data_IF_043257843062
#
_entry.id   IF_043257843062
#
_cell.length_a   1.000
_cell.length_b   1.000
_cell.length_c   1.000
_cell.angle_alpha   90.00
_cell.angle_beta   90.00
_cell.angle_gamma   90.00
#
_symmetry.space_group_name_H-M   'P 1'
#
loop_
_entity.id
_entity.type
_entity.pdbx_description
1 polymer ?
#
# COMPACT_ATOMS: atom_id res chain seq x y z
N UNK A 1 8.46 -15.08 11.59
CA UNK A 1 7.86 -15.29 12.57
C UNK A 1 6.63 -16.00 12.50
N UNK A 2 5.87 -17.48 13.06
CA UNK A 2 4.57 -17.95 12.84
C UNK A 2 3.25 -16.68 12.65
N UNK A 3 2.71 -17.01 11.81
CA UNK A 3 1.52 -15.58 11.87
C UNK A 3 1.72 -14.33 11.47
N UNK A 4 3.09 -14.63 10.72
CA UNK A 4 2.99 -13.26 9.49
C UNK A 4 1.83 -13.29 8.19
N UNK A 5 1.19 -12.92 8.70
CA UNK A 5 0.29 -12.40 6.97
C UNK A 5 0.89 -11.65 6.18
N UNK A 6 0.98 -12.02 4.79
CA UNK A 6 1.35 -11.20 4.21
C UNK A 6 0.21 -10.50 3.07
N UNK A 7 0.54 -9.23 2.59
CA UNK A 7 -0.31 -9.35 1.61
C UNK A 7 -0.10 -10.18 0.25
N UNK A 8 -1.84 -10.82 0.09
CA UNK A 8 -1.43 -11.13 -1.22
C UNK A 8 -1.81 -11.18 -2.16
N UNK A 9 -2.84 -10.37 -2.47
CA UNK A 9 -3.57 -9.63 -3.43
C UNK A 9 -3.26 -8.33 -3.50
N UNK A 10 -2.56 -7.35 -4.20
CA UNK A 10 -2.42 -6.14 -4.17
C UNK A 10 -2.66 -5.69 -5.31
N UNK A 11 -3.62 -4.66 -5.93
CA UNK A 11 -4.01 -3.72 -7.03
C UNK A 11 -3.52 -2.01 -6.70
N UNK A 12 -2.52 -1.44 -7.45
CA UNK A 12 -2.29 -0.10 -7.14
C UNK A 12 -2.37 0.28 -8.62
N UNK A 13 -3.05 1.41 -7.98
CA UNK A 13 -3.00 2.59 -9.54
C UNK A 13 -2.44 3.47 -9.08
N UNK A 14 -1.61 4.35 -9.80
CA UNK A 14 -0.21 5.41 -9.96
C UNK A 14 -0.75 6.11 -10.61
N UNK A 15 -0.79 7.59 -10.02
CA UNK A 15 -1.00 8.74 -11.18
C UNK A 15 0.83 9.32 -10.99
N UNK A 16 1.62 9.79 -11.82
CA UNK A 16 2.52 10.35 -11.40
C UNK A 16 2.69 11.86 -11.99
N UNK A 17 2.63 12.72 -11.81
CA UNK A 17 2.83 13.97 -12.82
C UNK A 17 4.20 14.90 -12.27
N UNK A 18 4.80 15.20 -13.08
CA UNK A 18 6.32 16.06 -13.22
C UNK A 18 5.95 17.55 -13.42
N UNK A 19 6.46 18.43 -12.89
CA UNK A 19 6.31 19.57 -12.81
C UNK A 19 7.47 20.62 -13.96
N UNK A 20 7.21 20.94 -15.26
CA UNK A 20 7.63 21.30 -15.49
C UNK A 20 8.19 22.60 -15.53
N UNK A 21 7.79 23.61 -15.05
CA UNK A 21 7.83 24.87 -14.31
C UNK A 21 8.84 25.18 -13.11
N UNK A 22 8.66 24.19 -12.48
CA UNK A 22 9.40 24.04 -11.03
C UNK A 22 10.28 23.06 -11.17
N UNK A 23 11.66 22.57 -11.50
CA UNK A 23 12.98 21.51 -11.43
C UNK A 23 12.51 20.87 -10.31
N UNK A 24 12.51 19.09 -10.27
CA UNK A 24 12.76 18.21 -9.22
C UNK A 24 11.49 18.18 -8.34
N UNK A 25 10.14 18.99 -9.02
CA UNK A 25 8.85 18.84 -8.39
C UNK A 25 8.37 17.71 -8.83
N UNK A 26 7.65 17.37 -8.07
CA UNK A 26 6.87 16.08 -8.71
C UNK A 26 5.92 15.65 -7.64
N UNK A 27 4.51 15.10 -8.23
CA UNK A 27 3.40 14.73 -7.10
C UNK A 27 3.35 13.40 -8.02
N UNK A 28 2.60 12.44 -6.82
CA UNK A 28 2.05 11.10 -7.10
C UNK A 28 0.75 10.88 -6.21
N UNK A 29 0.05 10.26 -6.97
CA UNK A 29 -1.52 10.13 -6.75
C UNK A 29 -1.36 8.79 -6.63
N UNK A 30 -1.54 7.89 -5.29
CA UNK A 30 -1.89 6.70 -5.54
C UNK A 30 -2.87 5.85 -4.75
N UNK A 31 -3.71 4.80 -5.20
CA UNK A 31 -4.93 4.02 -5.19
C UNK A 31 -4.31 2.75 -4.65
N UNK A 32 -4.47 2.09 -3.55
CA UNK A 32 -4.08 0.93 -3.62
C UNK A 32 -5.46 -0.29 -3.02
N UNK A 33 -5.81 -1.66 -3.60
CA UNK A 33 -6.87 -2.34 -3.19
C UNK A 33 -5.90 -3.43 -2.66
N UNK A 34 -5.66 -3.80 -1.63
CA UNK A 34 -5.29 -4.98 -0.44
C UNK A 34 -5.81 -5.60 0.25
N UNK A 35 -5.49 -7.14 -0.75
CA UNK A 35 -6.50 -8.22 0.35
C UNK A 35 -5.65 -9.43 0.79
N UNK A 36 -5.72 -9.25 1.67
CA UNK A 36 -4.12 -10.02 2.93
C UNK A 36 -5.23 -11.54 2.79
N UNK A 37 -4.45 -12.87 2.87
CA UNK A 37 -5.18 -13.94 3.58
C UNK A 37 -5.44 -13.98 4.48
N UNK A 38 -7.20 -14.86 4.62
CA UNK A 38 -7.64 -14.43 5.99
C UNK A 38 -7.18 -16.08 6.57
N UNK A 39 -6.74 -17.08 6.07
CA UNK A 39 -6.58 -18.37 6.54
C UNK A 39 -4.93 -18.16 7.54
N UNK A 40 -4.39 -17.17 7.79
CA UNK A 40 -3.37 -17.39 8.73
C UNK A 40 -3.90 -17.40 10.19
N UNK A 41 -3.43 -18.66 10.86
CA UNK A 41 -3.40 -19.24 12.14
C UNK A 41 -2.51 -18.33 13.25
N UNK A 42 -2.87 -17.55 14.54
CA UNK A 42 -1.95 -17.35 15.33
C UNK A 42 -1.21 -18.18 16.06
N UNK A 43 -0.24 -18.05 17.08
CA UNK A 43 0.69 -19.14 18.06
C UNK A 43 -0.63 -19.71 19.02
N UNK A 44 -1.49 -19.02 19.04
CA UNK A 44 -2.59 -19.40 19.94
C UNK A 44 -3.76 -20.33 19.20
N UNK A 45 -3.41 -20.72 18.04
CA UNK A 45 -4.53 -21.14 17.25
C UNK A 45 -5.58 -20.82 16.80
N UNK A 46 -5.58 -19.42 16.96
CA UNK A 46 -6.96 -18.73 16.45
C UNK A 46 -6.96 -18.20 14.75
N UNK A 47 -7.86 -17.73 14.03
CA UNK A 47 -7.73 -16.84 12.89
C UNK A 47 -7.14 -15.35 12.99
N UNK A 48 -6.28 -15.11 12.19
CA UNK A 48 -6.17 -13.80 12.58
C UNK A 48 -6.84 -12.83 12.03
N UNK A 49 -7.40 -12.04 12.40
CA UNK A 49 -8.25 -10.37 11.53
C UNK A 49 -7.33 -10.18 10.09
N UNK A 50 -9.23 -10.42 9.41
CA UNK A 50 -9.16 -10.12 7.86
C UNK A 50 -8.24 -8.27 7.83
N UNK A 51 -6.62 -8.24 7.29
CA UNK A 51 -6.22 -7.32 7.32
C UNK A 51 -6.20 -6.80 5.75
N UNK A 52 -7.35 -6.66 5.18
CA UNK A 52 -7.42 -6.13 3.41
C UNK A 52 -7.72 -4.57 4.30
N UNK A 53 -7.14 -3.73 3.54
CA UNK A 53 -7.37 -2.37 3.17
C UNK A 53 -7.46 -1.72 1.79
N UNK A 54 -7.96 -0.62 1.67
CA UNK A 54 -7.83 -0.07 0.10
C UNK A 54 -6.61 1.46 0.93
N UNK A 55 -6.06 1.58 -0.01
CA UNK A 55 -5.30 3.33 0.72
C UNK A 55 -5.77 3.79 -0.38
N UNK A 56 -5.38 5.80 -0.04
CA UNK A 56 -5.13 6.47 -1.02
C UNK A 56 -4.38 7.36 -0.43
N UNK A 57 -2.61 7.38 -1.61
CA UNK A 57 -1.84 7.93 -1.09
C UNK A 57 -1.71 9.24 -1.49
N UNK A 58 -1.22 10.46 -1.16
CA UNK A 58 -0.67 11.69 -1.89
C UNK A 58 0.46 12.13 -1.86
N UNK A 59 1.46 12.00 -2.90
CA UNK A 59 3.00 12.27 -2.09
C UNK A 59 3.57 13.57 -2.88
N UNK A 60 4.12 14.88 -2.59
CA UNK A 60 4.47 15.31 -2.83
C UNK A 60 6.22 15.72 -2.38
N UNK A 61 6.94 15.32 -4.02
CA UNK A 61 8.19 15.37 -3.52
C UNK A 61 9.35 16.77 -4.58
N UNK A 62 9.90 17.23 -3.70
CA UNK A 62 10.91 18.43 -4.43
C UNK A 62 12.53 17.81 -3.73
N UNK A 63 13.20 17.62 -4.74
CA UNK A 63 14.96 17.58 -5.08
C UNK A 63 14.97 18.91 -4.76
N UNK A 64 15.90 19.33 -3.80
CA UNK A 64 16.76 20.61 -3.41
C UNK A 64 17.95 20.51 -4.41
#
# INVERSE_FOLDING_TARGET
>A
KPGVQADNVVLTFDLVKQFEEIPNLSAKLRTAFVNSDSHTITEENSLKPDTSYNEIRLEMNYLF
#
